data_IF_076905162735
#
_entry.id   IF_076905162735
#
_cell.length_a   1.000
_cell.length_b   1.000
_cell.length_c   1.000
_cell.angle_alpha   90.00
_cell.angle_beta   90.00
_cell.angle_gamma   90.00
#
_symmetry.space_group_name_H-M   'P 1'
#
loop_
_entity.id
_entity.type
_entity.pdbx_description
1 polymer ?
#
# COMPACT_ATOMS: atom_id res chain seq x y z
N UNK A 1 -20.29 0.81 -11.49
CA UNK A 1 -20.07 -0.36 -10.50
C UNK A 1 -18.87 0.38 -9.83
N UNK A 2 -18.83 0.36 -8.30
CA UNK A 2 -17.70 0.77 -7.36
C UNK A 2 -16.50 -0.27 -7.96
N UNK A 3 -15.57 -0.08 -8.07
CA UNK A 3 -14.55 -1.13 -7.97
C UNK A 3 -14.13 -1.19 -6.66
N UNK A 4 -13.97 -2.50 -6.27
CA UNK A 4 -13.58 -3.26 -5.00
C UNK A 4 -11.65 -3.33 -4.89
N UNK A 5 -11.30 -2.59 -3.99
CA UNK A 5 -10.35 -3.10 -3.64
C UNK A 5 -9.56 -4.63 -3.75
N UNK A 6 -8.56 -5.34 -3.95
CA UNK A 6 -8.44 -6.81 -4.00
C UNK A 6 -7.95 -7.12 -2.87
N UNK A 7 -8.29 -8.22 -2.37
CA UNK A 7 -8.39 -8.52 -0.82
C UNK A 7 -6.26 -9.54 -1.03
N UNK A 8 -6.00 -9.34 0.11
CA UNK A 8 -4.34 -10.07 0.67
C UNK A 8 -4.89 -11.57 1.11
N UNK A 9 -4.33 -12.84 0.51
CA UNK A 9 -4.91 -13.83 0.59
C UNK A 9 -3.59 -14.44 1.58
N UNK A 10 -2.82 -13.94 1.39
CA UNK A 10 -1.39 -14.79 1.93
C UNK A 10 -0.25 -13.44 1.82
N UNK A 11 0.33 -13.41 3.33
CA UNK A 11 1.77 -12.46 3.55
C UNK A 11 2.50 -13.59 4.04
N UNK A 12 4.06 -12.97 3.22
CA UNK A 12 5.16 -14.31 4.30
C UNK A 12 6.37 -13.26 3.25
N UNK A 13 7.71 -13.82 4.56
CA UNK A 13 9.02 -12.78 3.97
C UNK A 13 9.00 -12.59 2.06
N UNK A 14 9.00 -11.49 1.80
CA UNK A 14 9.49 -11.46 0.06
C UNK A 14 8.23 -11.52 -0.57
N UNK A 15 7.03 -11.93 -0.30
CA UNK A 15 5.96 -13.13 -0.67
C UNK A 15 4.58 -12.70 -0.54
N UNK A 16 3.32 -11.79 -0.88
CA UNK A 16 2.51 -11.35 -1.25
C UNK A 16 1.45 -12.02 -2.43
N UNK A 17 0.26 -13.17 -1.71
CA UNK A 17 -0.88 -13.09 -2.72
C UNK A 17 -1.93 -12.72 -2.72
N UNK A 18 -2.47 -12.08 -3.85
CA UNK A 18 -3.74 -11.13 -3.46
C UNK A 18 -4.80 -11.95 -4.50
N UNK A 19 -6.02 -11.38 -3.88
CA UNK A 19 -7.08 -12.04 -4.76
C UNK A 19 -7.47 -11.67 -6.28
N UNK A 20 -7.38 -12.48 -6.72
CA UNK A 20 -7.76 -12.44 -8.76
C UNK A 20 -6.31 -12.23 -9.39
N UNK A 21 -4.47 -12.27 -8.73
CA UNK A 21 -3.99 -12.36 -9.38
C UNK A 21 -2.80 -13.99 -9.27
N UNK A 22 -2.41 -14.31 -10.37
CA UNK A 22 -2.00 -15.98 -10.20
C UNK A 22 -0.72 -15.93 -9.44
N UNK A 23 0.03 -14.56 -10.37
CA UNK A 23 1.33 -14.62 -9.59
C UNK A 23 1.85 -13.42 -8.72
N UNK A 24 2.60 -13.67 -7.66
CA UNK A 24 2.82 -13.63 -6.29
C UNK A 24 3.67 -12.21 -6.28
N UNK A 25 3.22 -11.39 -5.45
CA UNK A 25 4.30 -9.93 -5.81
C UNK A 25 4.89 -10.05 -4.77
N UNK A 26 6.57 -8.96 -4.80
CA UNK A 26 7.05 -9.02 -3.15
C UNK A 26 6.89 -8.14 -2.70
N UNK A 27 6.73 -6.96 -3.11
CA UNK A 27 6.03 -5.64 -2.97
C UNK A 27 4.81 -5.03 -3.58
N UNK A 28 3.95 -4.71 -3.01
CA UNK A 28 2.62 -4.35 -4.00
C UNK A 28 2.30 -2.97 -3.87
N UNK A 29 1.64 -2.53 -4.76
CA UNK A 29 0.61 -1.02 -4.80
C UNK A 29 -0.72 -2.16 -4.76
N UNK A 30 -1.84 -1.78 -3.76
CA UNK A 30 -2.93 -1.73 -4.45
C UNK A 30 -4.04 -0.71 -4.13
N UNK A 31 -4.93 -1.02 -4.89
CA UNK A 31 -6.46 -0.11 -5.33
C UNK A 31 -7.32 -1.08 -5.76
N UNK A 32 -8.51 0.20 -5.94
CA UNK A 32 -10.13 -0.40 -5.75
C UNK A 32 -10.26 -0.86 -6.95
N UNK A 33 -9.59 -1.31 -8.02
CA UNK A 33 -9.69 -2.20 -9.45
C UNK A 33 -8.04 -2.55 -9.85
N UNK A 34 -7.31 -2.92 -8.49
CA UNK A 34 -6.08 -4.14 -8.73
C UNK A 34 -5.27 -4.06 -8.27
N UNK A 35 -4.07 -4.50 -8.53
CA UNK A 35 -2.45 -4.32 -8.03
C UNK A 35 -1.52 -4.67 -8.65
N UNK A 36 -0.31 -3.84 -8.29
CA UNK A 36 0.78 -4.15 -9.28
C UNK A 36 2.44 -4.18 -8.48
N UNK A 37 3.33 -4.75 -9.03
CA UNK A 37 4.32 -4.31 -8.26
C UNK A 37 4.86 -3.20 -7.81
N UNK A 38 5.19 -3.25 -6.35
CA UNK A 38 5.89 -1.43 -6.29
C UNK A 38 7.78 -1.90 -5.96
N UNK A 39 8.00 -1.22 -7.46
CA UNK A 39 8.93 -1.47 -7.85
C UNK A 39 10.04 0.40 -7.13
N UNK A 40 9.97 -0.07 -6.12
CA UNK A 40 10.77 1.50 -5.77
C UNK A 40 12.07 2.07 -6.52
N UNK A 41 12.52 1.43 -7.26
CA UNK A 41 13.59 2.08 -8.65
C UNK A 41 12.19 3.32 -9.39
N UNK A 42 11.24 3.04 -9.47
CA UNK A 42 10.31 4.17 -9.96
C UNK A 42 9.96 5.46 -9.32
N UNK A 43 10.35 5.51 -8.48
CA UNK A 43 10.29 7.16 -7.61
C UNK A 43 11.68 6.96 -6.60
N UNK A 44 12.46 6.53 -6.54
CA UNK A 44 13.50 6.75 -5.42
C UNK A 44 13.40 5.76 -4.43
N UNK A 45 12.04 4.90 -3.66
CA UNK A 45 11.99 4.79 -2.66
C UNK A 45 13.58 4.15 -1.99
N UNK A 46 13.38 4.03 -0.68
CA UNK A 46 14.75 4.04 0.12
C UNK A 46 14.21 3.03 1.41
N UNK A 47 14.81 3.21 2.69
CA UNK A 47 14.32 2.92 3.73
C UNK A 47 14.27 3.78 4.37
N UNK A 48 15.26 4.78 3.90
CA UNK A 48 15.44 6.54 4.15
C UNK A 48 15.25 7.18 2.95
N UNK A 49 14.76 8.46 2.55
CA UNK A 49 14.16 8.81 3.63
C UNK A 49 12.43 8.13 3.82
N UNK A 50 12.25 7.21 2.97
CA UNK A 50 11.37 6.40 2.91
C UNK A 50 10.06 6.40 1.82
N UNK A 51 9.21 5.96 2.07
CA UNK A 51 8.02 5.96 1.01
C UNK A 51 7.59 7.69 0.25
N UNK A 52 7.52 7.66 -0.93
CA UNK A 52 7.60 8.88 -1.91
C UNK A 52 6.01 9.29 -2.18
N UNK A 53 6.09 10.90 -2.06
CA UNK A 53 4.83 11.47 -3.03
C UNK A 53 4.61 10.28 -4.44
N UNK A 54 5.57 10.43 -4.86
CA UNK A 54 5.42 10.05 -6.60
C UNK A 54 4.61 8.29 -6.62
N UNK A 55 4.74 7.30 -5.00
CA UNK A 55 4.21 6.73 -4.85
C UNK A 55 2.81 5.89 -4.50
N UNK A 56 2.62 6.98 -3.55
CA UNK A 56 0.86 7.30 -3.79
C UNK A 56 -0.01 8.12 -4.88
N UNK A 57 0.73 9.00 -5.52
CA UNK A 57 -0.09 9.12 -6.78
C UNK A 57 -1.00 8.62 -7.30
N UNK A 58 -0.48 7.21 -7.84
CA UNK A 58 -1.37 6.58 -8.33
C UNK A 58 -2.32 5.96 -7.57
N UNK A 59 -2.46 5.43 -6.47
CA UNK A 59 -3.26 5.17 -5.32
C UNK A 59 -4.47 6.12 -5.40
N UNK A 60 -4.27 7.63 -5.10
CA UNK A 60 -4.79 8.94 -5.20
C UNK A 60 -5.79 9.13 -6.56
N UNK A 61 -5.12 8.31 -7.83
CA UNK A 61 -5.66 8.39 -8.66
C UNK A 61 -6.91 7.42 -9.54
N UNK A 62 -6.64 6.13 -8.43
CA UNK A 62 -7.23 4.78 -8.73
C UNK A 62 -8.88 5.28 -7.48
N UNK A 63 -8.96 6.66 -6.84
CA UNK A 63 -10.01 6.92 -6.39
C UNK A 63 -10.34 5.88 -4.80
N UNK A 64 -8.80 6.29 -4.19
CA UNK A 64 -9.07 5.72 -3.26
C UNK A 64 -9.16 6.88 -1.65
N UNK A 65 -9.98 6.23 -0.82
CA UNK A 65 -10.53 7.10 -0.26
C UNK A 65 -9.45 7.05 1.39
N UNK A 66 -8.77 6.05 1.38
CA UNK A 66 -8.14 5.54 2.61
C UNK A 66 -6.14 4.79 1.87
N UNK A 67 -5.44 5.16 2.08
CA UNK A 67 -4.35 4.33 1.88
C UNK A 67 -3.82 3.62 3.50
N UNK A 68 -2.92 2.44 2.97
CA UNK A 68 -2.30 1.91 4.12
C UNK A 68 -0.98 1.80 3.50
N UNK A 69 0.05 2.52 4.68
CA UNK A 69 1.53 2.45 4.03
C UNK A 69 1.88 1.54 5.21
N UNK A 70 2.59 0.02 4.71
CA UNK A 70 3.48 -0.55 5.44
C UNK A 70 5.27 -0.41 5.87
N UNK A 71 5.59 -0.65 7.24
CA UNK A 71 7.02 0.09 7.14
C UNK A 71 7.62 -1.04 7.05
N UNK A 72 6.62 -2.37 6.25
CA UNK A 72 7.92 -3.60 7.02
C UNK A 72 7.63 -4.19 7.89
N UNK A 73 8.16 -5.55 7.95
CA UNK A 73 8.34 -6.71 8.84
C UNK A 73 8.53 -5.92 10.27
N UNK A 74 9.92 -5.61 10.04
CA UNK A 74 11.33 -4.92 10.88
C UNK A 74 10.99 -3.16 11.15
N UNK A 75 9.77 -2.85 10.84
CA UNK A 75 9.37 -1.69 10.42
C UNK A 75 10.36 -0.74 9.83
N UNK A 76 11.94 -1.11 9.37
CA UNK A 76 12.53 0.05 8.79
C UNK A 76 12.19 0.84 8.08
N UNK A 77 10.99 0.64 6.99
CA UNK A 77 10.82 1.97 5.96
C UNK A 77 10.11 2.89 6.84
N UNK A 78 10.66 3.69 6.36
CA UNK A 78 9.59 5.02 6.59
C UNK A 78 9.00 5.51 6.15
N UNK A 79 8.67 6.82 6.29
CA UNK A 79 7.29 7.79 5.37
C UNK A 79 7.81 8.69 5.09
N UNK A 80 7.77 9.77 4.00
CA UNK A 80 8.35 11.36 3.82
C UNK A 80 7.08 11.42 4.65
N UNK A 81 7.36 13.10 5.59
CA UNK A 81 6.26 13.91 5.45
C UNK A 81 5.05 14.56 4.40
N UNK A 82 6.07 14.54 3.51
CA UNK A 82 5.37 15.12 2.19
C UNK A 82 4.45 14.12 1.53
N UNK A 83 4.75 12.74 1.79
CA UNK A 83 3.62 11.77 1.40
C UNK A 83 2.31 11.83 2.30
N UNK A 84 2.45 12.11 3.15
CA UNK A 84 1.49 12.21 4.39
C UNK A 84 0.57 13.35 3.99
N UNK A 85 1.21 14.42 4.15
CA UNK A 85 0.43 15.69 3.42
C UNK A 85 0.10 15.57 2.01
N UNK A 86 0.74 15.21 1.07
CA UNK A 86 -0.06 14.90 -0.27
C UNK A 86 -1.62 14.37 0.19
N UNK A 87 -1.53 12.86 0.79
CA UNK A 87 -2.74 12.05 0.92
C UNK A 87 -3.85 13.25 1.89
N UNK A 88 -3.39 13.67 2.55
CA UNK A 88 -4.19 14.67 3.65
C UNK A 88 -4.59 15.45 2.54
N UNK A 89 -4.51 16.10 1.76
CA UNK A 89 -4.34 17.64 0.77
C UNK A 89 -5.32 16.93 -0.19
N UNK A 90 -5.58 15.49 -0.58
CA UNK A 90 -6.68 15.21 -1.85
C UNK A 90 -7.61 14.50 -0.58
N UNK A 91 -7.64 14.78 0.52
CA UNK A 91 -8.86 13.96 1.55
C UNK A 91 -8.70 12.01 1.61
N UNK A 92 -7.30 12.03 1.79
CA UNK A 92 -6.94 10.55 1.85
C UNK A 92 -6.45 10.31 2.74
N UNK A 93 -7.47 9.64 3.25
CA UNK A 93 -7.20 9.03 5.50
C UNK A 93 -5.46 8.20 4.89
N UNK A 94 -4.31 8.25 6.15
CA UNK A 94 -3.58 7.38 5.72
C UNK A 94 -3.39 6.70 7.47
N UNK A 95 -3.09 5.46 6.79
CA UNK A 95 -2.06 4.70 8.37
C UNK A 95 -1.07 4.55 7.95
N UNK A 96 0.05 4.39 8.72
CA UNK A 96 1.50 3.91 8.68
C UNK A 96 1.92 2.99 9.88
N UNK A 97 1.75 1.50 9.11
CA UNK A 97 1.80 0.16 10.25
C UNK A 97 2.59 -0.36 9.97
N UNK A 98 3.12 -1.40 10.80
CA UNK A 98 3.87 -2.60 10.84
C UNK A 98 3.06 -3.24 9.98
N UNK A 99 3.76 -3.76 8.96
CA UNK A 99 3.07 -4.82 7.50
C UNK A 99 2.09 -5.82 7.83
N UNK A 100 2.02 -6.59 8.82
CA UNK A 100 0.87 -7.75 9.71
C UNK A 100 -0.28 -7.05 9.61
N UNK A 101 -0.12 -5.95 11.02
CA UNK A 101 -1.09 -5.05 10.72
C UNK A 101 -1.52 -4.01 10.29
N UNK A 102 -0.85 -3.57 8.80
CA UNK A 102 -1.20 -2.92 7.71
C UNK A 102 -1.64 -4.07 6.44
N UNK A 103 -1.61 -5.31 7.18
CA UNK A 103 -2.74 -6.50 5.33
C UNK A 103 -3.87 -6.40 6.85
N UNK A 104 -3.64 -6.58 8.09
CA UNK A 104 -4.62 -6.82 8.65
C UNK A 104 -6.16 -5.57 8.87
N UNK A 105 -5.48 -4.35 8.71
CA UNK A 105 -6.29 -3.53 8.52
C UNK A 105 -6.59 -2.87 7.32
N UNK A 106 -6.22 -3.35 6.33
CA UNK A 106 -6.56 -3.38 4.97
C UNK A 106 -7.66 -3.92 4.31
N UNK A 107 -7.54 -5.10 4.68
CA UNK A 107 -8.22 -6.08 4.49
C UNK A 107 -10.16 -6.15 5.18
N UNK A 108 -9.63 -5.66 6.81
CA UNK A 108 -10.59 -5.35 6.38
C UNK A 108 -11.50 -3.50 6.47
N UNK A 109 -10.72 -3.04 6.02
CA UNK A 109 -11.26 -1.97 5.18
C UNK A 109 -12.00 -1.84 4.09
N UNK A 110 -10.52 -3.12 3.31
CA UNK A 110 -11.45 -3.01 1.79
C UNK A 110 -13.24 -3.88 1.75
N UNK A 111 -13.84 -4.09 2.98
CA UNK A 111 -15.09 -4.70 2.97
C UNK A 111 -16.09 -3.49 2.47
N UNK A 112 -15.87 -2.20 3.08
CA UNK A 112 -16.63 -0.96 2.98
C UNK A 112 -16.26 0.40 2.57
N UNK A 113 -14.89 0.23 2.09
CA UNK A 113 -13.88 1.49 1.46
C UNK A 113 -13.23 1.28 0.00
N UNK A 114 -13.17 2.11 -0.59
CA UNK A 114 -12.22 2.34 -1.87
C UNK A 114 -10.88 2.20 -0.98
N UNK A 115 -9.37 1.30 -0.76
CA UNK A 115 -8.68 1.08 0.15
C UNK A 115 -7.29 1.12 -1.07
N UNK A 116 -6.40 1.60 -0.86
CA UNK A 116 -5.09 1.36 -1.24
C UNK A 116 -4.38 1.36 -0.61
N UNK A 117 -3.08 0.77 -0.88
CA UNK A 117 -1.79 -0.04 0.03
C UNK A 117 -0.72 0.14 -0.49
N UNK A 118 0.00 0.77 0.12
CA UNK A 118 1.88 0.59 0.17
C UNK A 118 2.40 -0.87 0.50
N UNK A 119 2.48 -2.34 0.44
CA UNK A 119 3.09 -3.14 1.24
C UNK A 119 4.45 -3.76 0.44
N UNK A 120 5.21 -3.20 2.00
CA UNK A 120 6.57 -4.07 1.77
C UNK A 120 6.85 -5.48 2.84
N UNK A 121 7.26 -6.35 1.93
CA UNK A 121 7.07 -7.75 2.66
C UNK A 121 8.04 -8.24 3.52
N UNK A 122 9.12 -7.28 3.51
CA UNK A 122 10.85 -7.45 4.20
C UNK A 122 10.84 -6.60 5.21
N UNK A 123 12.06 -6.10 5.58
CA UNK A 123 12.51 -5.42 6.69
C UNK A 123 12.05 -3.66 5.72
#
# INVERSE_FOLDING_TARGET
MAKQSPKITHLSWGRLEIEGFETPFKDAKLFPDGAREWDWSETGTRHQPGIQPADVQELIDHGTDVVILSKGIDEQLHTMAETLTLLASNNVEAHVLQTEEAVTLYNELTENRAVGALVHSTC
#
